data_IF_539170816634
#
_entry.id   IF_539170816634
#
_cell.length_a   1.000
_cell.length_b   1.000
_cell.length_c   1.000
_cell.angle_alpha   90.00
_cell.angle_beta   90.00
_cell.angle_gamma   90.00
#
_symmetry.space_group_name_H-M   'P 1'
#
loop_
_entity.id
_entity.type
_entity.pdbx_description
1 polymer ?
#
# COMPACT_ATOMS: atom_id res chain seq x y z
N UNK A 1 15.65 8.54 -3.92
CA UNK A 1 16.24 7.91 -4.13
C UNK A 1 16.24 7.08 -2.14
N UNK A 2 16.77 8.27 -1.41
CA UNK A 2 16.20 7.92 0.28
C UNK A 2 14.97 8.06 0.53
N UNK A 3 14.13 9.17 -0.19
CA UNK A 3 12.33 8.49 0.70
C UNK A 3 11.75 6.88 0.63
N UNK A 4 12.08 6.64 -1.04
CA UNK A 4 11.92 5.47 -0.86
C UNK A 4 12.82 4.47 -0.37
N UNK A 5 13.50 4.26 0.17
CA UNK A 5 14.26 3.28 1.05
C UNK A 5 13.09 3.77 2.30
N UNK A 6 12.65 4.67 3.11
CA UNK A 6 12.45 5.13 4.10
C UNK A 6 11.04 4.32 3.81
N UNK A 7 10.51 4.46 2.89
CA UNK A 7 8.94 4.59 2.34
C UNK A 7 8.81 2.79 2.30
N UNK A 8 9.87 1.86 1.85
CA UNK A 8 9.98 0.51 1.68
C UNK A 8 10.58 0.03 3.11
N UNK A 9 10.91 0.78 3.90
CA UNK A 9 11.53 0.02 5.35
C UNK A 9 9.56 0.30 6.11
N UNK A 10 9.13 1.37 6.12
CA UNK A 10 7.98 1.98 7.29
C UNK A 10 7.36 0.83 6.11
N UNK A 11 6.44 0.96 4.82
CA UNK A 11 5.60 0.01 4.43
C UNK A 11 5.63 -1.08 3.88
N UNK A 12 6.83 -1.61 4.19
CA UNK A 12 7.33 -2.98 4.00
C UNK A 12 7.86 -4.05 4.87
N UNK A 13 8.67 -3.29 5.41
CA UNK A 13 9.70 -4.16 6.24
C UNK A 13 8.66 -4.32 7.92
N UNK A 14 8.22 -2.80 8.10
CA UNK A 14 7.35 -2.54 9.03
C UNK A 14 5.83 -2.76 8.92
N UNK A 15 5.62 -3.20 7.93
CA UNK A 15 4.35 -3.62 7.74
C UNK A 15 4.11 -4.63 8.61
N UNK A 16 2.04 -4.48 8.84
CA UNK A 16 1.85 -5.58 9.64
C UNK A 16 1.84 -7.10 9.02
N UNK A 17 2.01 -7.06 7.34
CA UNK A 17 2.37 -8.49 6.76
C UNK A 17 3.60 -8.92 7.37
N UNK A 18 4.84 -7.83 7.07
CA UNK A 18 5.60 -8.66 7.56
C UNK A 18 6.30 -9.36 8.56
N UNK A 19 5.94 -8.29 9.65
CA UNK A 19 5.70 -8.29 11.14
C UNK A 19 4.94 -9.75 11.80
N UNK A 20 3.59 -9.56 11.11
CA UNK A 20 3.20 -10.86 12.12
C UNK A 20 2.30 -11.31 10.53
N UNK A 21 2.38 -11.41 9.43
CA UNK A 21 1.34 -12.23 8.72
C UNK A 21 2.04 -13.31 8.02
N UNK A 22 3.02 -13.02 7.51
CA UNK A 22 4.43 -13.29 7.01
C UNK A 22 4.88 -14.66 7.65
N UNK A 23 5.06 -14.48 8.50
CA UNK A 23 4.74 -15.83 9.53
C UNK A 23 3.97 -16.87 10.08
N UNK A 24 2.86 -16.61 9.69
CA UNK A 24 1.23 -17.27 9.69
C UNK A 24 0.72 -17.58 8.07
N UNK A 25 1.55 -17.87 7.42
CA UNK A 25 1.26 -18.25 5.73
C UNK A 25 0.62 -19.55 5.57
N UNK A 26 1.39 -20.48 6.27
CA UNK A 26 0.66 -21.65 6.43
C UNK A 26 -0.99 -21.86 7.35
N UNK A 27 -1.32 -21.07 7.85
CA UNK A 27 -2.22 -20.77 8.22
C UNK A 27 -3.17 -19.84 7.78
N UNK A 28 -3.14 -19.14 6.73
CA UNK A 28 -3.69 -18.42 6.26
C UNK A 28 -4.37 -19.28 5.36
N UNK A 29 -2.98 -20.46 4.43
CA UNK A 29 -3.55 -21.44 3.47
C UNK A 29 -4.59 -21.94 4.02
N UNK A 30 -4.47 -23.12 5.19
CA UNK A 30 -5.55 -23.53 6.28
C UNK A 30 -6.73 -22.40 6.59
N UNK A 31 -6.63 -21.13 6.51
CA UNK A 31 -8.19 -20.70 6.51
C UNK A 31 -8.90 -20.72 5.00
N UNK A 32 -8.04 -20.38 4.39
CA UNK A 32 -8.62 -20.37 2.60
C UNK A 32 -9.10 -21.83 2.12
N UNK A 33 -8.33 -22.97 2.72
CA UNK A 33 -8.91 -24.13 2.20
C UNK A 33 -10.13 -24.36 3.30
N UNK A 34 -10.15 -24.04 4.51
CA UNK A 34 -11.69 -24.69 4.94
C UNK A 34 -12.91 -23.29 4.52
N UNK A 35 -12.36 -21.99 3.99
CA UNK A 35 -13.37 -20.97 3.35
C UNK A 35 -13.90 -21.81 1.63
N UNK A 36 -12.86 -22.23 0.89
CA UNK A 36 -13.12 -23.31 0.07
C UNK A 36 -13.92 -24.45 0.33
N UNK A 37 -13.85 -25.38 1.64
CA UNK A 37 -14.63 -26.37 2.13
C UNK A 37 -15.89 -26.21 2.38
N UNK A 38 -15.99 -24.45 3.26
CA UNK A 38 -16.99 -24.32 3.33
C UNK A 38 -18.25 -23.70 1.72
N UNK A 39 -18.13 -23.34 0.94
CA UNK A 39 -18.36 -23.39 -0.20
C UNK A 39 -18.93 -24.29 -0.76
N UNK A 40 -17.94 -25.47 -1.02
CA UNK A 40 -18.23 -26.47 -1.90
C UNK A 40 -19.32 -27.22 -1.05
N UNK A 41 -19.87 -27.22 0.27
CA UNK A 41 -20.49 -27.91 1.30
C UNK A 41 -21.54 -27.19 1.41
N UNK A 42 -21.29 -25.83 1.11
CA UNK A 42 -22.87 -25.16 0.43
C UNK A 42 -23.52 -25.30 -0.41
N UNK A 43 -22.53 -25.59 -1.79
CA UNK A 43 -23.06 -25.81 -2.93
C UNK A 43 -23.23 -27.42 -3.11
N UNK A 44 -23.05 -28.29 -1.99
CA UNK A 44 -23.54 -29.80 -2.16
C UNK A 44 -24.87 -29.54 -1.22
N UNK A 45 -24.82 -28.85 -0.04
CA UNK A 45 -25.97 -28.97 0.92
C UNK A 45 -27.17 -28.01 -0.46
N UNK A 46 -27.19 -27.09 -0.82
CA UNK A 46 -28.04 -26.75 -1.87
C UNK A 46 -28.40 -27.56 -3.04
N UNK A 47 -27.61 -29.11 -3.19
CA UNK A 47 -28.59 -29.90 -4.32
C UNK A 47 -29.21 -31.00 -3.22
N UNK A 48 -29.46 -30.77 -2.44
CA UNK A 48 -30.18 -31.55 -1.39
C UNK A 48 -31.14 -31.49 -0.30
N UNK A 49 -31.13 -30.52 -0.08
CA UNK A 49 -32.15 -29.84 1.35
C UNK A 49 -32.99 -28.80 0.18
N UNK A 50 -33.92 -28.76 0.60
CA UNK A 50 -35.51 -28.01 0.02
C UNK A 50 -35.44 -26.50 0.52
N UNK A 51 -35.56 -26.20 -0.73
CA UNK A 51 -35.42 -24.41 -1.08
C UNK A 51 -35.61 -23.51 -0.02
N UNK A 52 -36.44 -23.62 1.20
CA UNK A 52 -36.82 -23.34 2.25
C UNK A 52 -35.64 -22.82 3.28
N UNK A 53 -34.94 -24.02 3.32
CA UNK A 53 -33.39 -24.20 4.14
C UNK A 53 -31.96 -23.11 3.01
N UNK A 54 -32.02 -22.98 2.06
CA UNK A 54 -30.65 -22.08 1.48
C UNK A 54 -30.38 -21.09 2.45
N UNK A 55 -31.52 -19.83 2.44
CA UNK A 55 -31.16 -19.01 3.10
C UNK A 55 -30.29 -18.66 4.67
N UNK A 56 -31.12 -19.67 5.64
CA UNK A 56 -30.73 -20.21 6.84
C UNK A 56 -29.18 -20.55 6.70
N UNK A 57 -28.63 -21.58 5.47
CA UNK A 57 -27.88 -22.39 5.89
C UNK A 57 -26.65 -21.69 5.49
N UNK A 58 -26.71 -20.85 3.95
CA UNK A 58 -25.73 -19.51 3.98
C UNK A 58 -25.22 -18.47 4.83
N UNK A 59 -26.47 -18.16 5.17
CA UNK A 59 -25.99 -17.00 6.64
C UNK A 59 -25.24 -17.86 7.64
N UNK A 60 -25.47 -19.06 7.94
CA UNK A 60 -24.71 -19.62 9.34
C UNK A 60 -23.27 -20.04 8.15
N UNK A 61 -22.94 -20.21 7.24
CA UNK A 61 -21.93 -20.26 6.53
C UNK A 61 -21.16 -19.07 6.61
N UNK A 62 -21.76 -17.91 6.35
CA UNK A 62 -21.09 -16.31 6.31
C UNK A 62 -20.73 -15.91 7.72
N UNK A 63 -21.44 -16.59 9.31
CA UNK A 63 -21.08 -16.26 10.32
C UNK A 63 -19.94 -17.15 11.01
N UNK A 64 -19.71 -18.67 10.20
CA UNK A 64 -18.70 -19.04 10.32
C UNK A 64 -17.11 -18.62 9.85
N UNK A 65 -17.10 -18.02 8.43
CA UNK A 65 -16.20 -16.92 8.59
C UNK A 65 -15.22 -15.90 9.34
N UNK A 66 -16.19 -15.21 9.96
CA UNK A 66 -15.58 -14.49 10.86
C UNK A 66 -15.22 -15.16 12.19
N UNK A 67 -15.35 -16.25 12.56
CA UNK A 67 -14.81 -17.19 13.66
C UNK A 67 -13.63 -18.18 13.20
N UNK A 68 -13.72 -18.61 12.47
CA UNK A 68 -12.57 -19.17 11.39
C UNK A 68 -11.40 -17.98 11.06
N UNK A 69 -11.64 -17.05 11.05
CA UNK A 69 -10.67 -16.00 11.00
C UNK A 69 -9.81 -15.76 12.14
N UNK A 70 -10.60 -15.26 13.54
CA UNK A 70 -10.86 -15.48 15.13
C UNK A 70 -10.12 -16.66 15.16
N UNK A 71 -10.16 -17.65 15.52
CA UNK A 71 -9.45 -19.12 15.58
C UNK A 71 -8.05 -19.33 14.78
N UNK A 72 -8.25 -18.88 13.54
CA UNK A 72 -7.23 -19.39 12.60
C UNK A 72 -5.83 -18.23 13.05
N UNK A 73 -6.58 -17.16 12.69
CA UNK A 73 -5.64 -15.87 12.21
C UNK A 73 -4.89 -15.21 13.12
N UNK A 74 -6.76 -14.49 14.08
CA UNK A 74 -6.13 -13.54 15.19
C UNK A 74 -5.69 -14.15 16.33
N UNK A 75 -6.21 -15.50 16.83
CA UNK A 75 -5.63 -15.65 18.60
C UNK A 75 -4.17 -16.25 17.89
N UNK A 76 -3.96 -16.62 17.05
CA UNK A 76 -2.67 -17.26 16.86
C UNK A 76 -1.49 -15.76 16.60
N UNK A 77 -2.00 -15.20 15.75
CA UNK A 77 -1.12 -13.41 15.38
C UNK A 77 -1.11 -13.03 17.32
N UNK A 78 -2.20 -12.90 17.43
CA UNK A 78 -2.09 -12.68 19.64
C UNK A 78 -0.69 -13.55 20.50
N UNK A 79 -0.54 -15.09 19.76
CA UNK A 79 0.16 -15.60 20.70
C UNK A 79 1.45 -15.45 19.67
N UNK A 80 1.90 -15.33 19.04
CA UNK A 80 3.00 -15.06 18.30
C UNK A 80 3.59 -13.31 18.38
N UNK A 81 2.64 -12.60 18.40
CA UNK A 81 3.29 -11.61 19.34
C UNK A 81 3.61 -11.78 21.00
N UNK A 82 2.91 -12.38 21.56
CA UNK A 82 3.22 -12.34 22.88
C UNK A 82 4.87 -13.46 23.38
N UNK A 83 4.56 -14.71 22.38
CA UNK A 83 6.15 -15.44 22.49
C UNK A 83 7.21 -15.00 21.73
N UNK A 84 7.12 -14.40 20.67
CA UNK A 84 8.45 -13.30 19.67
C UNK A 84 8.72 -12.22 19.80
N UNK A 85 7.58 -11.54 19.80
CA UNK A 85 8.03 -10.04 20.43
C UNK A 85 7.63 -9.25 21.78
N UNK A 86 7.33 -10.76 23.10
CA UNK A 86 7.22 -10.62 24.48
C UNK A 86 6.22 -8.54 24.18
N UNK A 87 5.33 -8.60 23.36
CA UNK A 87 4.18 -7.37 23.57
C UNK A 87 3.24 -8.24 24.13
N UNK A 88 2.00 -7.61 25.26
CA UNK A 88 0.89 -8.11 25.21
C UNK A 88 -0.02 -7.94 24.59
N UNK A 89 -0.03 -6.63 23.67
CA UNK A 89 -1.42 -6.21 22.87
C UNK A 89 -0.94 -6.05 21.11
N UNK A 90 -1.52 -5.67 20.73
CA UNK A 90 -1.24 -5.11 19.45
C UNK A 90 -0.93 -3.47 19.64
N UNK A 91 -1.89 -2.81 20.48
CA UNK A 91 -1.31 -1.78 20.90
C UNK A 91 0.02 -1.33 21.23
N UNK A 92 0.84 -2.03 22.07
CA UNK A 92 1.85 -2.54 22.36
C UNK A 92 3.06 -2.55 20.71
N UNK A 93 2.23 -3.63 19.67
CA UNK A 93 3.08 -3.50 18.69
C UNK A 93 3.32 -2.36 17.61
N UNK A 94 2.59 -1.38 17.97
CA UNK A 94 2.29 -0.14 16.85
C UNK A 94 3.34 0.66 17.88
N UNK A 95 3.27 0.66 19.31
CA UNK A 95 4.23 1.57 19.43
C UNK A 95 5.67 0.97 19.36
N UNK A 96 6.20 -0.05 19.31
CA UNK A 96 7.09 -0.97 18.82
C UNK A 96 7.59 -0.41 17.60
N UNK A 97 6.42 -0.37 16.27
CA UNK A 97 7.13 -0.10 14.91
C UNK A 97 7.57 1.33 15.22
N UNK A 98 7.03 2.38 16.15
CA UNK A 98 7.22 3.98 16.17
C UNK A 98 8.72 3.66 16.89
N UNK A 99 8.56 3.01 17.71
CA UNK A 99 10.51 2.95 18.02
C UNK A 99 11.41 2.31 17.00
N UNK A 100 10.96 1.35 16.33
CA UNK A 100 12.13 0.96 15.15
C UNK A 100 11.72 1.44 14.06
N UNK A 101 10.81 2.85 13.80
CA UNK A 101 11.04 3.80 13.00
C UNK A 101 12.12 4.92 13.16
N UNK A 102 11.41 5.31 14.86
CA UNK A 102 12.67 6.39 15.21
C UNK A 102 14.37 5.63 15.32
N UNK A 103 14.59 4.86 15.87
CA UNK A 103 15.75 3.67 16.12
C UNK A 103 16.73 3.77 14.19
N UNK A 104 15.65 3.63 13.23
CA UNK A 104 16.19 3.74 12.34
C UNK A 104 16.61 5.06 11.74
N UNK A 105 15.60 5.91 12.15
CA UNK A 105 15.97 7.33 11.80
C UNK A 105 17.06 7.93 12.27
N UNK A 106 17.27 7.66 13.38
CA UNK A 106 18.59 7.60 14.54
C UNK A 106 20.23 7.30 13.96
N UNK A 107 19.61 6.05 13.73
CA UNK A 107 21.34 5.53 13.06
C UNK A 107 21.29 6.28 11.68
N UNK A 108 19.97 6.66 11.12
CA UNK A 108 20.62 7.87 9.33
C UNK A 108 21.15 9.34 10.07
N UNK A 109 21.48 9.30 11.15
CA UNK A 109 21.45 11.49 11.57
C UNK A 109 20.16 11.75 12.15
N UNK A 110 19.35 11.31 12.11
CA UNK A 110 18.01 11.99 12.41
C UNK A 110 17.45 11.71 13.85
N UNK A 111 18.19 12.21 14.75
CA UNK A 111 17.82 12.34 15.90
C UNK A 111 17.29 12.97 17.22
N UNK A 112 17.46 14.35 16.31
CA UNK A 112 16.93 15.31 17.09
C UNK A 112 15.40 15.92 16.72
N UNK A 113 14.41 16.88 17.08
CA UNK A 113 12.75 17.28 16.54
C UNK A 113 13.36 18.89 15.52
N UNK A 114 14.68 19.17 15.16
CA UNK A 114 14.88 19.81 14.34
C UNK A 114 15.49 18.91 12.98
N UNK A 115 16.13 18.23 13.46
CA UNK A 115 16.15 16.93 11.72
C UNK A 115 15.28 16.32 11.31
N UNK A 116 14.32 15.97 12.15
CA UNK A 116 12.95 15.32 11.81
C UNK A 116 11.79 16.38 11.30
N UNK A 117 12.37 17.45 11.32
CA UNK A 117 11.36 18.88 10.79
C UNK A 117 11.92 18.79 9.36
N UNK A 118 13.15 18.74 9.43
CA UNK A 118 14.25 19.26 8.20
C UNK A 118 13.27 17.59 7.07
N UNK A 119 13.20 16.69 7.99
CA UNK A 119 12.79 15.09 6.95
C UNK A 119 11.54 15.27 6.49
N UNK A 120 10.68 15.72 7.28
CA UNK A 120 9.56 16.50 7.05
C UNK A 120 9.35 17.46 5.56
N UNK A 121 9.80 18.37 5.78
CA UNK A 121 10.14 19.47 4.77
C UNK A 121 10.37 18.56 3.67
N UNK A 122 11.48 17.96 3.84
CA UNK A 122 12.23 16.95 2.37
C UNK A 122 11.34 15.91 1.69
N UNK A 123 10.21 15.45 2.63
CA UNK A 123 9.26 14.62 2.01
C UNK A 123 8.18 15.24 1.41
N UNK A 124 8.09 16.58 1.60
CA UNK A 124 6.81 17.14 1.23
C UNK A 124 7.60 17.41 -0.32
N UNK A 125 8.82 18.13 -0.46
CA UNK A 125 8.96 18.41 -1.63
C UNK A 125 9.30 17.53 -2.30
N UNK A 126 9.87 16.41 -2.19
CA UNK A 126 10.24 15.38 -3.07
C UNK A 126 9.09 15.10 -4.16
N UNK A 127 7.84 14.69 -2.82
CA UNK A 127 6.63 14.41 -3.43
C UNK A 127 5.89 15.69 -4.14
N UNK A 128 6.23 16.79 -3.96
CA UNK A 128 5.72 17.73 -4.66
C UNK A 128 6.41 17.85 -5.97
N UNK A 129 7.49 17.31 -6.46
CA UNK A 129 8.14 17.55 -7.51
C UNK A 129 7.87 16.08 -8.04
N UNK A 130 7.11 14.59 -7.54
CA UNK A 130 6.85 14.05 -8.10
C UNK A 130 5.54 14.00 -9.02
N UNK A 131 4.67 14.65 -8.21
CA UNK A 131 3.48 15.80 -8.41
C UNK A 131 3.44 16.55 -9.92
N UNK A 132 4.73 17.70 -9.82
CA UNK A 132 5.20 18.38 -10.74
C UNK A 132 5.46 17.76 -12.40
N UNK A 133 5.97 16.84 -12.14
CA UNK A 133 6.59 15.54 -13.31
C UNK A 133 5.68 14.83 -14.19
N UNK A 134 3.79 14.90 -13.25
CA UNK A 134 2.81 14.10 -13.91
C UNK A 134 2.24 14.71 -14.63
N UNK A 135 2.19 16.66 -14.25
CA UNK A 135 1.33 17.47 -14.78
C UNK A 135 1.38 17.47 -16.09
N UNK A 136 3.02 17.68 -16.76
CA UNK A 136 3.14 17.63 -18.42
C UNK A 136 2.92 17.02 -19.13
N UNK A 137 3.15 15.24 -18.60
CA UNK A 137 2.50 13.86 -19.15
C UNK A 137 1.06 13.85 -19.62
N UNK A 138 0.58 14.44 -18.72
CA UNK A 138 -1.55 14.29 -19.40
C UNK A 138 -1.32 15.61 -20.71
N UNK A 139 -0.47 16.87 -20.59
CA UNK A 139 -0.61 17.31 -21.38
C UNK A 139 0.48 17.01 -22.87
N UNK A 140 1.25 16.27 -23.44
CA UNK A 140 1.92 15.63 -23.76
C UNK A 140 0.97 14.59 -24.65
N UNK A 141 0.51 13.76 -23.69
CA UNK A 141 -0.77 12.79 -24.09
C UNK A 141 -1.96 13.21 -25.04
N UNK A 142 -2.15 14.60 -24.64
CA UNK A 142 -3.24 14.99 -25.80
C UNK A 142 -2.95 15.75 -26.93
N UNK A 143 -1.41 16.21 -26.95
CA UNK A 143 -0.72 16.62 -27.78
C UNK A 143 -0.55 16.15 -28.58
N UNK A 144 0.14 14.85 -28.38
CA UNK A 144 0.71 13.60 -29.36
C UNK A 144 -0.40 12.89 -29.74
N UNK A 145 -2.12 13.16 -29.43
CA UNK A 145 -3.03 12.78 -30.08
C UNK A 145 -3.49 13.98 -31.10
N UNK A 146 -3.16 14.64 -30.67
CA UNK A 146 -3.98 15.66 -31.54
C UNK A 146 -2.89 15.99 -33.00
N UNK A 147 -1.62 15.71 -32.95
CA UNK A 147 -0.09 15.84 -33.74
C UNK A 147 -0.31 14.90 -34.33
N UNK A 148 -0.92 13.75 -33.81
CA UNK A 148 -1.30 11.96 -34.58
C UNK A 148 -2.20 12.32 -35.67
N UNK A 149 -3.40 12.48 -35.13
CA UNK A 149 -4.63 12.61 -36.01
C UNK A 149 -4.25 13.92 -37.30
N UNK A 150 -3.68 14.82 -36.96
CA UNK A 150 -3.31 15.90 -37.71
C UNK A 150 -2.62 15.52 -38.74
N UNK A 151 -1.40 14.65 -38.74
CA UNK A 151 -0.72 13.54 -39.53
C UNK A 151 -1.23 12.96 -40.51
N UNK A 152 -1.94 12.23 -39.97
CA UNK A 152 -2.71 11.19 -40.50
C UNK A 152 -4.44 11.62 -41.12
N UNK A 153 -4.54 12.37 -40.94
CA UNK A 153 -6.01 13.09 -41.69
C UNK A 153 -5.16 14.27 -42.75
N UNK A 154 -4.07 15.01 -42.32
CA UNK A 154 -3.55 15.40 -43.66
C UNK A 154 -2.80 14.58 -44.87
N UNK A 155 -2.38 13.53 -44.33
CA UNK A 155 -1.84 12.42 -45.50
C UNK A 155 -2.44 11.34 -46.25
N UNK A 156 -2.83 11.12 -45.08
CA UNK A 156 -3.80 9.64 -45.70
C UNK A 156 -5.44 10.53 -46.28
N UNK A 157 -5.99 11.29 -46.49
CA UNK A 157 -7.37 12.06 -46.67
C UNK A 157 -7.11 12.90 -48.39
N UNK A 158 -5.91 13.38 -47.98
CA UNK A 158 -5.10 13.90 -49.14
C UNK A 158 -4.94 13.65 -50.52
N UNK A 159 -4.04 11.98 -50.05
CA UNK A 159 -3.46 10.82 -51.37
C UNK A 159 -4.46 10.18 -51.48
N UNK A 160 -5.95 10.22 -51.18
CA UNK A 160 -6.53 9.60 -52.01
C UNK A 160 -7.91 9.83 -52.65
N UNK A 161 -7.95 9.38 -54.09
CA UNK A 161 -8.95 10.43 -55.03
C UNK A 161 -9.98 9.99 -54.98
N UNK A 162 -10.15 8.62 -54.95
CA UNK A 162 -11.71 8.23 -54.56
C UNK A 162 -12.52 8.67 -53.44
N UNK A 163 -13.94 9.23 -53.28
CA UNK A 163 -14.24 9.76 -52.87
C UNK A 163 -14.86 8.43 -51.39
N UNK A 164 -14.78 7.96 -51.78
CA UNK A 164 -15.76 6.30 -50.80
C UNK A 164 -14.20 5.85 -50.10
N UNK A 165 -12.97 5.46 -50.44
CA UNK A 165 -12.53 5.30 -50.48
C UNK A 165 -11.34 6.61 -49.09
N UNK A 166 -11.95 7.79 -49.61
CA UNK A 166 -11.57 8.46 -48.30
C UNK A 166 -12.25 8.60 -47.12
N UNK A 167 -13.52 8.22 -47.35
CA UNK A 167 -14.71 8.33 -46.40
C UNK A 167 -14.60 7.16 -45.52
N UNK A 168 -14.22 6.18 -45.90
CA UNK A 168 -13.75 5.13 -45.37
C UNK A 168 -12.92 5.11 -44.15
N UNK A 169 -11.40 5.94 -45.02
CA UNK A 169 -10.48 6.26 -44.12
C UNK A 169 -10.35 7.01 -43.39
N UNK A 170 -11.15 8.33 -43.10
CA UNK A 170 -11.90 8.97 -42.19
C UNK A 170 -12.79 8.68 -41.03
N UNK A 171 -13.31 7.65 -41.00
CA UNK A 171 -13.74 6.86 -40.36
C UNK A 171 -13.14 5.98 -39.17
N UNK A 172 -12.16 5.28 -40.25
CA UNK A 172 -11.33 4.20 -39.91
C UNK A 172 -10.29 4.77 -38.71
N UNK A 173 -9.87 6.57 -39.03
CA UNK A 173 -8.98 7.35 -38.31
C UNK A 173 -9.79 7.92 -37.20
N UNK A 174 -10.90 8.13 -37.32
CA UNK A 174 -11.95 8.40 -35.50
C UNK A 174 -11.81 7.27 -34.85
N UNK A 175 -12.00 6.00 -35.21
CA UNK A 175 -12.11 5.05 -34.68
C UNK A 175 -11.04 4.88 -34.17
N UNK A 176 -9.64 4.51 -34.62
CA UNK A 176 -8.45 4.77 -34.31
C UNK A 176 -8.06 6.03 -33.03
N UNK A 177 -8.51 7.30 -33.57
CA UNK A 177 -8.43 8.53 -32.27
C UNK A 177 -9.42 8.02 -31.15
N UNK A 178 -10.33 7.26 -30.77
CA UNK A 178 -11.20 6.99 -29.86
C UNK A 178 -10.57 5.75 -28.82
N UNK A 179 -9.94 5.00 -29.89
CA UNK A 179 -8.98 3.99 -29.34
C UNK A 179 -7.94 4.78 -28.42
N UNK A 180 -7.04 5.42 -29.13
CA UNK A 180 -6.10 5.68 -28.56
C UNK A 180 -6.10 6.80 -27.48
N UNK A 181 -7.38 7.56 -27.41
CA UNK A 181 -8.18 8.35 -26.29
C UNK A 181 -8.69 7.35 -25.12
N UNK A 182 -9.24 6.09 -25.43
CA UNK A 182 -9.35 5.26 -24.53
C UNK A 182 -7.80 5.10 -23.79
N UNK A 183 -6.84 4.57 -24.96
CA UNK A 183 -5.44 4.03 -23.73
C UNK A 183 -5.04 4.93 -22.93
N UNK A 184 -4.99 6.05 -23.77
CA UNK A 184 -4.25 7.34 -22.49
C UNK A 184 -4.91 7.72 -21.53
N UNK A 185 -6.54 7.78 -21.68
CA UNK A 185 -7.01 7.86 -20.23
C UNK A 185 -6.92 6.78 -19.35
N UNK A 186 -6.89 5.60 -19.84
CA UNK A 186 -6.91 4.33 -18.99
C UNK A 186 -5.40 4.52 -18.34
N UNK A 187 -4.28 4.60 -18.79
CA UNK A 187 -2.82 4.97 -18.45
C UNK A 187 -2.45 6.12 -17.53
N UNK A 188 -3.64 7.09 -17.67
CA UNK A 188 -3.39 8.59 -16.78
C UNK A 188 -4.27 7.70 -15.33
N UNK A 189 -5.29 7.04 -15.26
CA UNK A 189 -6.14 6.84 -14.41
C UNK A 189 -5.33 6.04 -13.59
N UNK A 190 -4.37 5.00 -13.93
CA UNK A 190 -3.20 4.36 -13.48
C UNK A 190 -2.29 4.94 -12.91
N UNK A 191 -1.39 6.29 -12.88
CA UNK A 191 -0.91 7.00 -12.94
C UNK A 191 -1.43 8.12 -11.83
N UNK A 192 -2.30 8.38 -11.88
CA UNK A 192 -3.37 9.06 -11.24
C UNK A 192 -3.45 8.68 -9.54
N UNK A 193 -4.03 6.89 -9.62
CA UNK A 193 -4.34 6.31 -8.61
C UNK A 193 -2.80 6.44 -7.95
N UNK A 194 -1.55 5.73 -8.76
CA UNK A 194 -0.40 5.84 -7.96
C UNK A 194 -0.10 7.11 -7.08
N UNK A 195 0.06 8.00 -7.89
CA UNK A 195 0.41 9.39 -6.92
C UNK A 195 -0.70 9.27 -5.84
N UNK A 196 -2.37 9.34 -5.95
CA UNK A 196 -2.71 9.32 -4.81
C UNK A 196 -2.70 8.14 -3.30
N UNK A 197 -2.09 6.90 -4.10
CA UNK A 197 -1.69 5.61 -2.77
C UNK A 197 0.18 6.60 -2.35
N UNK A 198 0.21 7.47 -2.90
CA UNK A 198 2.07 7.52 -2.60
C UNK A 198 1.64 9.04 -1.48
N UNK A 199 0.53 9.95 -1.78
CA UNK A 199 0.20 10.93 -0.98
C UNK A 199 -0.33 10.30 0.36
N UNK A 200 -1.24 8.97 0.15
CA UNK A 200 -1.65 8.36 1.49
C UNK A 200 -0.79 8.10 2.11
N UNK A 201 0.66 7.39 1.63
CA UNK A 201 1.44 6.91 2.02
C UNK A 201 2.57 7.84 2.96
N UNK A 202 2.58 9.27 2.24
CA UNK A 202 3.20 10.61 3.00
C UNK A 202 2.41 11.02 4.34
N UNK A 203 1.22 11.01 4.18
CA UNK A 203 0.57 11.84 5.34
C UNK A 203 0.86 10.46 6.30
N UNK A 204 0.03 8.94 6.19
CA UNK A 204 1.11 8.23 7.34
C UNK A 204 2.38 7.95 7.84
N UNK A 205 2.93 8.39 7.22
CA UNK A 205 4.62 8.87 7.45
C UNK A 205 4.97 9.89 8.40
N UNK A 206 4.51 10.96 7.90
CA UNK A 206 4.58 12.10 8.44
C UNK A 206 3.98 12.24 9.23
N UNK A 207 2.88 11.96 9.62
CA UNK A 207 1.87 12.11 11.09
C UNK A 207 2.84 10.46 12.10
N UNK A 208 3.46 9.64 11.35
CA UNK A 208 4.63 8.90 12.35
C UNK A 208 5.53 9.37 13.10
N UNK A 209 6.00 10.19 12.22
CA UNK A 209 7.23 11.69 12.38
C UNK A 209 7.20 11.88 13.28
N UNK A 210 5.43 12.67 12.87
CA UNK A 210 5.36 14.10 13.97
C UNK A 210 4.52 13.15 15.27
N UNK A 211 4.80 12.03 15.56
CA UNK A 211 4.19 11.20 16.71
C UNK A 211 5.69 11.16 17.51
N UNK A 212 6.41 10.92 16.73
CA UNK A 212 8.32 10.38 17.27
C UNK A 212 8.61 12.08 18.05
N UNK A 213 8.23 13.00 17.32
CA UNK A 213 8.45 14.57 17.36
C UNK A 213 8.03 14.94 18.73
N UNK A 214 6.40 14.54 18.85
CA UNK A 214 6.18 14.34 20.22
C UNK A 214 6.38 13.77 21.30
N UNK A 215 6.66 12.56 21.28
CA UNK A 215 7.36 11.53 21.85
C UNK A 215 8.35 12.27 22.30
N UNK A 216 9.43 12.65 21.56
CA UNK A 216 11.01 13.29 21.98
C UNK A 216 10.80 14.58 22.90
N UNK A 217 9.79 15.57 22.57
CA UNK A 217 9.39 16.62 23.23
C UNK A 217 9.01 16.27 24.58
N UNK A 218 8.48 15.10 25.01
CA UNK A 218 7.42 14.82 26.14
C UNK A 218 8.65 14.38 27.34
N UNK A 219 9.77 13.67 26.48
CA UNK A 219 11.13 12.69 26.68
C UNK A 219 11.61 14.19 27.63
N UNK A 220 11.82 15.95 26.52
CA UNK A 220 13.07 16.15 26.94
C UNK A 220 12.49 17.27 28.09
N UNK A 221 11.03 16.93 28.37
CA UNK A 221 10.33 17.77 29.31
C UNK A 221 9.50 17.18 30.65
N UNK A 222 9.47 15.76 30.41
CA UNK A 222 9.41 15.37 31.48
C UNK A 222 10.35 14.14 32.00
N UNK A 223 10.01 13.37 32.87
CA UNK A 223 11.03 12.08 33.52
C UNK A 223 10.14 10.62 32.36
N UNK A 224 9.25 10.95 31.71
CA UNK A 224 8.48 10.07 31.26
C UNK A 224 9.44 9.83 29.72
N UNK A 225 9.51 8.33 29.77
CA UNK A 225 10.31 8.23 28.66
C UNK A 225 9.93 7.28 27.50
N UNK A 226 8.44 7.34 26.83
CA UNK A 226 7.76 6.98 25.85
C UNK A 226 8.40 5.36 25.13
N UNK A 227 9.78 5.34 25.37
CA UNK A 227 9.99 4.43 24.15
C UNK A 227 11.03 3.41 24.98
N UNK A 228 11.40 3.90 26.49
CA UNK A 228 11.92 2.86 26.98
C UNK A 228 11.83 1.34 27.49
N UNK A 229 10.90 1.11 27.68
CA UNK A 229 10.08 -0.15 27.47
C UNK A 229 10.34 -0.91 26.57
N UNK A 230 9.98 -0.18 25.08
CA UNK A 230 10.17 -0.74 23.72
C UNK A 230 12.07 -0.66 23.36
N UNK A 231 12.37 -0.36 23.93
CA UNK A 231 14.28 0.26 24.08
C UNK A 231 14.52 -1.38 24.38
N UNK A 232 14.10 -1.78 25.55
CA UNK A 232 14.81 -2.85 26.22
C UNK A 232 14.09 -4.37 25.63
N UNK A 233 13.22 -4.32 25.07
CA UNK A 233 12.58 -5.51 24.00
C UNK A 233 13.11 -5.61 23.04
N UNK A 234 13.61 -4.41 22.93
CA UNK A 234 14.28 -4.96 21.25
C UNK A 234 15.75 -5.23 21.21
N UNK A 235 16.51 -4.41 22.58
CA UNK A 235 17.89 -5.25 22.74
C UNK A 235 17.93 -6.18 23.08
N UNK A 236 16.48 -6.88 23.58
CA UNK A 236 16.80 -8.50 24.06
C UNK A 236 16.33 -9.21 22.66
N UNK A 237 16.42 -8.70 21.53
CA UNK A 237 15.64 -9.24 20.33
C UNK A 237 16.56 -9.35 19.60
N UNK A 238 17.33 -9.98 19.34
CA UNK A 238 18.32 -10.11 17.94
C UNK A 238 17.60 -10.03 16.86
N UNK A 239 16.44 -10.17 16.42
CA UNK A 239 15.68 -10.02 15.37
C UNK A 239 14.78 -8.47 15.05
N UNK A 240 14.56 -8.19 16.21
CA UNK A 240 14.83 -6.82 16.01
C UNK A 240 15.17 -5.84 15.80
N UNK A 241 16.13 -6.31 16.50
CA UNK A 241 18.15 -5.48 16.00
C UNK A 241 18.39 -5.57 14.76
N UNK A 242 17.93 -6.79 14.32
CA UNK A 242 18.15 -7.22 12.74
C UNK A 242 17.69 -6.06 12.00
N UNK A 243 16.18 -6.03 12.13
CA UNK A 243 15.46 -4.92 11.37
C UNK A 243 16.09 -3.56 11.31
N UNK A 244 16.54 -3.30 12.47
CA UNK A 244 16.96 -1.43 12.75
C UNK A 244 18.58 -1.62 12.03
N UNK A 245 19.51 -3.00 12.15
CA UNK A 245 20.50 -2.51 11.39
C UNK A 245 20.78 -3.04 9.45
N UNK A 246 19.86 -3.60 9.22
CA UNK A 246 19.50 -3.62 7.98
C UNK A 246 19.61 -2.49 6.98
N UNK A 247 20.59 -2.44 6.63
CA UNK A 247 21.17 -1.10 5.85
C UNK A 247 20.51 0.61 6.03
N UNK A 248 21.38 1.01 6.68
CA UNK A 248 21.36 2.91 6.56
C UNK A 248 21.04 3.83 5.53
N UNK A 249 20.26 4.10 5.67
CA UNK A 249 19.92 5.28 4.52
C UNK A 249 21.02 5.72 3.81
N UNK A 250 22.21 6.01 4.55
CA UNK A 250 23.30 6.29 4.18
C UNK A 250 24.07 5.16 3.08
#
# INVERSE_FOLDING_TARGET
>A
MAIKKLNDFYFKKLGNWNLIHSFLKGFWRAFFFLLLLLLIADLIVMKFVNDRYFIPVILLSLLCIPLLYYILIYSRAKKFIRTRYQLRSFTELTTMRRYLLYAYLEKSGFSTRADLEKLIRFIHSEMAEEKKNYQPLSTVVGVFIAAFLAILGGTFLFLMDDVVERLIAAVLIMVMAILLFIVGTFIMSIIRSKSENNTKKERVLTKEIIAIQTAILVSENTSYHPFLAMERKIAENDFLKEIITSRSFL
#
